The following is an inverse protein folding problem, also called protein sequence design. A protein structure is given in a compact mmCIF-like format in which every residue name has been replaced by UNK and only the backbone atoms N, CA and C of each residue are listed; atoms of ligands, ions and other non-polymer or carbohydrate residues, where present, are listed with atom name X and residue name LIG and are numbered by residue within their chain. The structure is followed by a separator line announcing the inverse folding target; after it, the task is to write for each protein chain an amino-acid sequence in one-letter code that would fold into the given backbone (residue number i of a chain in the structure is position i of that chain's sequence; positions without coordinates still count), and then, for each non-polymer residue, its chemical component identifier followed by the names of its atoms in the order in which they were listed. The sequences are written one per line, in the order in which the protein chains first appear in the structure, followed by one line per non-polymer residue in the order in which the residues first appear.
data_IF_438496660859
#
_entry.id   IF_438496660859
#
_cell.length_a   1.000
_cell.length_b   1.000
_cell.length_c   1.000
_cell.angle_alpha   90.00
_cell.angle_beta   90.00
_cell.angle_gamma   90.00
#
_symmetry.space_group_name_H-M   'P 1'
#
loop_
_entity.id
_entity.type
_entity.pdbx_description
1 polymer ?
#
# COMPACT_ATOMS: atom_id res chain seq x y z
N UNK A 1 16.31 13.77 -35.73
CA UNK A 1 17.33 12.00 -34.76
C UNK A 1 16.30 12.53 -33.90
N UNK A 2 16.19 11.11 -33.30
CA UNK A 2 15.11 10.98 -31.88
C UNK A 2 16.34 11.27 -30.37
N UNK A 3 15.93 11.41 -29.47
CA UNK A 3 16.74 11.54 -28.44
C UNK A 3 17.06 10.33 -27.36
N UNK A 4 18.05 10.04 -26.99
CA UNK A 4 17.93 8.70 -26.25
C UNK A 4 18.73 8.76 -25.44
N UNK A 5 18.07 8.46 -24.16
CA UNK A 5 18.76 8.49 -22.81
C UNK A 5 18.76 7.56 -22.38
N UNK A 6 19.99 6.55 -21.43
CA UNK A 6 20.07 5.25 -21.20
C UNK A 6 19.89 5.19 -19.43
N UNK A 7 18.85 4.34 -19.04
CA UNK A 7 18.67 4.16 -17.54
C UNK A 7 18.68 2.88 -17.27
N UNK A 8 18.98 2.14 -16.13
CA UNK A 8 18.95 0.48 -16.22
C UNK A 8 17.47 0.01 -15.77
N UNK A 9 16.66 1.57 -14.84
CA UNK A 9 15.16 0.80 -14.42
C UNK A 9 14.46 2.45 -15.45
N UNK A 10 13.54 2.36 -15.76
CA UNK A 10 12.46 3.16 -16.67
C UNK A 10 11.10 2.89 -15.58
N UNK A 11 10.71 3.93 -14.63
CA UNK A 11 9.41 3.78 -14.31
C UNK A 11 8.35 5.01 -14.80
N UNK A 12 7.17 4.38 -15.30
CA UNK A 12 6.06 5.02 -15.80
C UNK A 12 5.18 5.35 -14.87
N UNK A 13 4.57 6.79 -14.43
CA UNK A 13 4.08 6.86 -13.47
C UNK A 13 4.80 7.62 -12.29
N UNK A 14 4.29 8.55 -11.66
CA UNK A 14 4.67 8.82 -10.49
C UNK A 14 3.74 9.28 -9.63
N UNK A 15 2.80 7.91 -9.32
CA UNK A 15 1.69 7.94 -7.91
C UNK A 15 2.23 7.16 -7.11
N UNK A 16 1.61 6.56 -5.96
CA UNK A 16 1.86 5.87 -4.82
C UNK A 16 3.10 5.08 -5.58
N UNK A 17 2.74 4.07 -5.96
CA UNK A 17 3.17 2.90 -6.34
C UNK A 17 4.20 2.65 -7.34
N UNK A 18 4.71 4.19 -8.31
CA UNK A 18 5.32 4.53 -8.95
C UNK A 18 6.45 5.00 -8.61
N UNK A 19 6.52 5.61 -7.20
CA UNK A 19 7.21 6.40 -6.29
C UNK A 19 7.94 5.03 -5.43
N UNK A 20 7.21 4.80 -5.00
CA UNK A 20 7.74 3.31 -4.51
C UNK A 20 8.59 2.71 -4.73
N UNK A 21 8.27 2.18 -5.93
CA UNK A 21 8.96 1.34 -7.23
C UNK A 21 10.04 2.28 -7.46
N UNK A 22 10.40 3.66 -7.55
CA UNK A 22 11.31 4.15 -7.62
C UNK A 22 12.30 4.25 -6.86
N UNK A 23 12.00 4.80 -5.17
CA UNK A 23 12.52 4.60 -4.32
C UNK A 23 13.25 3.74 -4.20
N UNK A 24 12.43 2.13 -4.22
CA UNK A 24 13.50 1.24 -4.28
C UNK A 24 14.68 0.65 -5.42
N UNK A 25 14.10 0.84 -6.71
CA UNK A 25 15.20 1.03 -7.44
C UNK A 25 16.22 1.42 -7.45
N UNK A 26 16.04 2.65 -7.22
CA UNK A 26 17.29 4.17 -7.06
C UNK A 26 18.20 3.58 -6.34
N UNK A 27 17.94 2.78 -5.14
CA UNK A 27 19.12 2.29 -3.98
C UNK A 27 20.06 1.19 -4.82
N UNK A 28 19.68 0.55 -6.35
CA UNK A 28 20.99 -0.26 -6.28
C UNK A 28 20.57 -0.25 -8.15
N UNK A 29 20.21 0.68 -8.40
CA UNK A 29 19.91 1.58 -10.14
C UNK A 29 20.02 2.48 -10.38
N UNK A 30 20.48 2.62 -11.52
CA UNK A 30 20.13 4.60 -12.31
C UNK A 30 18.84 4.08 -12.95
N UNK A 31 17.60 5.33 -12.10
CA UNK A 31 16.42 5.01 -12.02
C UNK A 31 16.17 6.03 -12.44
N UNK A 32 15.34 6.15 -13.80
CA UNK A 32 14.35 7.28 -14.24
C UNK A 32 12.69 7.17 -13.74
N UNK A 33 12.37 7.89 -12.89
CA UNK A 33 11.09 7.88 -13.04
C UNK A 33 10.33 9.41 -14.04
N UNK A 34 9.80 9.03 -14.68
CA UNK A 34 8.51 9.75 -15.84
C UNK A 34 7.27 9.78 -15.71
N UNK A 35 6.55 11.21 -15.59
CA UNK A 35 5.42 11.41 -15.20
C UNK A 35 4.29 12.16 -16.19
N UNK A 36 3.19 11.92 -16.73
CA UNK A 36 2.75 13.13 -17.41
C UNK A 36 2.26 14.61 -16.56
N UNK A 37 2.10 14.42 -15.42
CA UNK A 37 1.96 15.19 -14.19
C UNK A 37 3.00 15.39 -13.73
N UNK A 38 3.03 16.40 -12.29
CA UNK A 38 3.87 16.61 -11.04
C UNK A 38 3.22 15.23 -10.32
N UNK A 39 4.49 14.86 -9.86
CA UNK A 39 4.02 13.99 -8.91
C UNK A 39 2.78 13.27 -7.97
N UNK A 40 3.08 15.06 -7.13
CA UNK A 40 2.29 14.98 -6.05
C UNK A 40 0.49 15.38 -6.36
N UNK A 41 0.71 15.96 -8.03
CA UNK A 41 -0.79 15.73 -8.89
C UNK A 41 -1.74 14.35 -9.27
N UNK A 42 -0.82 13.32 -9.04
CA UNK A 42 -1.38 11.41 -9.10
C UNK A 42 -2.81 11.85 -8.44
N UNK A 43 -3.34 10.92 -9.13
CA UNK A 43 -4.71 10.62 -8.40
C UNK A 43 -4.35 9.98 -6.80
N UNK A 44 -3.38 9.36 -6.37
CA UNK A 44 -2.94 9.11 -5.58
C UNK A 44 -3.56 9.46 -3.97
N UNK A 45 -3.57 11.00 -4.41
CA UNK A 45 -3.65 11.94 -3.82
C UNK A 45 -4.99 12.35 -3.41
N UNK A 46 -5.95 11.58 -4.09
CA UNK A 46 -7.71 12.26 -4.13
C UNK A 46 -7.99 10.78 -2.69
N UNK A 47 -7.31 9.68 -2.60
CA UNK A 47 -7.79 8.46 -1.81
C UNK A 47 -8.04 9.32 -0.45
N UNK A 48 -8.62 8.99 0.06
CA UNK A 48 -9.63 9.48 1.47
C UNK A 48 -9.88 8.24 3.00
N UNK A 49 -10.03 6.95 2.16
CA UNK A 49 -10.58 5.59 3.09
C UNK A 49 -9.29 5.69 3.93
N UNK A 50 -8.00 4.90 3.93
CA UNK A 50 -7.09 4.14 4.36
C UNK A 50 -6.36 3.33 3.62
N UNK A 51 -5.26 2.61 4.54
CA UNK A 51 -4.74 1.36 4.17
C UNK A 51 -5.30 0.36 5.20
N UNK A 52 -5.10 -0.49 4.48
CA UNK A 52 -6.15 -1.77 4.98
C UNK A 52 -4.36 -2.76 5.38
N UNK A 53 -4.71 -3.02 6.42
CA UNK A 53 -3.27 -3.73 7.06
C UNK A 53 -3.93 -4.44 8.50
N UNK A 54 -3.28 -5.94 9.32
CA UNK A 54 -3.80 -6.58 9.76
C UNK A 54 -2.82 -6.20 11.23
N UNK A 55 -3.28 -4.69 11.70
CA UNK A 55 -1.84 -4.38 12.65
C UNK A 55 -2.16 -4.77 14.07
N UNK A 56 -3.75 -5.41 14.40
CA UNK A 56 -4.17 -5.71 15.48
C UNK A 56 -3.80 -4.42 17.08
N UNK A 57 -4.13 -3.32 16.73
CA UNK A 57 -4.03 -1.94 17.02
C UNK A 57 -5.28 -1.80 17.76
N UNK A 58 -6.43 -1.81 17.39
CA UNK A 58 -7.50 -2.34 18.32
C UNK A 58 -8.11 -3.22 18.82
N UNK A 59 -8.33 -4.59 18.06
CA UNK A 59 -8.44 -6.04 18.37
C UNK A 59 -7.42 -6.56 17.85
N UNK A 60 -7.62 -8.08 18.26
CA UNK A 60 -6.94 -8.83 17.73
C UNK A 60 -6.95 -9.11 16.17
N UNK A 61 -6.12 -9.09 15.15
CA UNK A 61 -5.86 -8.81 14.10
C UNK A 61 -5.11 -10.04 13.39
N UNK A 62 -5.23 -10.78 12.01
CA UNK A 62 -4.44 -11.46 11.50
C UNK A 62 -4.69 -11.40 9.51
N UNK A 63 -3.18 -11.82 9.36
CA UNK A 63 -3.58 -11.69 7.62
C UNK A 63 -4.24 -12.68 7.06
N UNK A 64 -4.23 -13.78 7.62
CA UNK A 64 -5.33 -14.57 7.15
C UNK A 64 -6.61 -14.55 6.98
N UNK A 65 -7.47 -13.65 8.14
CA UNK A 65 -8.45 -12.78 7.67
C UNK A 65 -8.65 -12.44 6.94
N UNK A 66 -7.24 -11.00 7.06
CA UNK A 66 -7.51 -10.32 5.81
C UNK A 66 -7.72 -10.54 4.78
N UNK A 67 -6.47 -12.19 4.51
CA UNK A 67 -6.60 -12.84 3.19
C UNK A 67 -7.91 -13.15 2.59
N UNK A 68 -8.53 -13.58 3.73
CA UNK A 68 -10.22 -14.41 3.44
C UNK A 68 -11.07 -13.63 2.92
N UNK A 69 -11.11 -11.73 3.65
CA UNK A 69 -12.21 -10.86 2.83
C UNK A 69 -11.53 -10.78 1.88
N UNK A 70 -10.46 -10.83 1.77
CA UNK A 70 -10.03 -10.03 0.05
C UNK A 70 -10.44 -11.17 -0.86
N UNK A 71 -10.66 -12.59 -0.36
CA UNK A 71 -10.63 -13.55 -1.28
C UNK A 71 -12.40 -13.74 -1.90
N UNK A 72 -13.13 -13.41 -0.76
CA UNK A 72 -14.53 -13.70 -0.18
C UNK A 72 -15.04 -12.23 -1.52
N UNK A 73 -14.29 -10.71 -0.93
CA UNK A 73 -14.37 -9.52 -1.95
C UNK A 73 -14.47 -9.89 -2.90
N UNK A 74 -13.32 -10.72 -3.64
CA UNK A 74 -12.70 -10.47 -5.47
C UNK A 74 -14.02 -11.61 -6.04
N UNK A 75 -15.40 -12.19 -4.98
CA UNK A 75 -15.93 -12.95 -5.90
C UNK A 75 -14.96 -13.86 -6.26
N UNK A 76 -13.96 -14.64 -5.37
CA UNK A 76 -13.59 -15.74 -6.11
C UNK A 76 -12.17 -15.76 -7.08
N UNK A 77 -12.16 -14.90 -7.86
CA UNK A 77 -11.39 -14.78 -9.18
C UNK A 77 -10.36 -13.82 -9.04
N UNK A 78 -9.98 -13.72 -7.72
CA UNK A 78 -8.72 -12.84 -7.03
C UNK A 78 -7.55 -13.90 -6.80
N UNK A 79 -6.62 -14.30 -7.97
CA UNK A 79 -5.10 -14.95 -7.55
C UNK A 79 -5.10 -14.92 -5.71
N UNK A 80 -4.94 -15.81 -5.21
CA UNK A 80 -4.91 -16.32 -4.01
C UNK A 80 -3.27 -15.77 -3.00
N UNK A 81 -2.77 -16.88 -4.22
CA UNK A 81 -1.27 -16.52 -4.13
C UNK A 81 -0.36 -14.56 -3.90
N UNK A 82 -1.18 -14.21 -4.86
CA UNK A 82 -0.99 -12.32 -4.91
C UNK A 82 -1.31 -12.10 -3.81
N UNK A 83 -2.99 -12.52 -3.55
CA UNK A 83 -3.81 -12.09 -2.12
C UNK A 83 -2.65 -12.18 -1.07
N UNK A 84 -2.60 -13.74 -0.76
CA UNK A 84 -1.81 -13.71 0.47
C UNK A 84 -0.29 -12.95 0.45
N UNK A 85 0.65 -13.09 -0.29
CA UNK A 85 1.53 -11.90 -0.43
C UNK A 85 1.12 -10.77 -0.16
N UNK A 86 0.25 -9.71 -0.64
CA UNK A 86 -0.31 -8.56 -0.41
C UNK A 86 -0.63 -8.19 1.33
N UNK A 87 -1.41 -9.50 1.76
CA UNK A 87 -1.78 -9.44 3.10
C UNK A 87 -0.76 -9.32 4.50
N UNK A 88 0.00 -10.70 4.01
CA UNK A 88 0.96 -10.80 4.79
C UNK A 88 1.93 -9.46 4.85
N UNK A 89 2.51 -9.13 3.58
CA UNK A 89 3.32 -7.68 3.06
C UNK A 89 3.06 -6.64 3.98
N UNK A 90 1.17 -6.77 3.71
CA UNK A 90 0.38 -4.95 4.24
C UNK A 90 1.16 -4.48 5.42
N UNK A 91 1.45 -5.34 6.44
CA UNK A 91 1.48 -5.08 7.83
C UNK A 91 2.91 -4.39 7.86
N UNK A 92 4.19 -4.99 7.23
CA UNK A 92 5.39 -4.22 6.91
C UNK A 92 5.21 -2.89 6.33
N UNK A 93 4.23 -3.13 5.22
CA UNK A 93 4.46 -2.13 4.15
C UNK A 93 4.04 -0.44 4.65
N UNK A 94 2.91 -0.75 5.46
CA UNK A 94 2.33 -0.13 6.23
C UNK A 94 3.04 0.56 7.81
N UNK A 95 3.42 -0.33 8.34
CA UNK A 95 5.07 0.15 9.48
C UNK A 95 5.66 1.30 8.69
N UNK A 96 6.48 0.63 7.79
CA UNK A 96 7.78 1.72 6.76
C UNK A 96 7.07 3.05 6.47
N UNK A 97 5.51 2.90 6.00
CA UNK A 97 5.54 4.20 5.46
C UNK A 97 5.42 5.27 6.83
N UNK A 98 4.85 4.40 7.89
CA UNK A 98 4.99 5.42 9.27
C UNK A 98 6.40 5.99 9.83
N UNK A 99 7.65 4.98 9.39
CA UNK A 99 8.77 5.60 9.78
C UNK A 99 9.54 6.31 9.03
N UNK A 100 8.75 6.69 7.53
CA UNK A 100 9.22 7.15 6.26
C UNK A 100 8.40 8.54 7.09
N UNK A 101 7.57 8.59 7.92
CA UNK A 101 7.03 10.28 8.61
C UNK A 101 5.75 10.08 7.92
N UNK A 102 5.19 9.35 7.58
CA UNK A 102 3.35 9.46 7.38
C UNK A 102 2.59 9.64 8.31
N UNK A 103 1.51 10.67 8.17
CA UNK A 103 1.27 11.43 9.57
C UNK A 103 -0.20 10.36 10.02
N UNK A 104 -0.47 9.41 10.33
CA UNK A 104 -1.01 7.97 10.72
C UNK A 104 -1.99 8.96 12.11
N UNK A 105 -3.24 9.04 11.92
CA UNK A 105 -4.01 9.19 13.22
C UNK A 105 -3.68 8.40 14.59
N UNK A 106 -3.64 8.15 15.41
CA UNK A 106 -2.97 7.47 16.45
C UNK A 106 -4.44 7.13 18.04
N UNK A 107 -4.58 5.82 18.11
CA UNK A 107 -4.94 5.89 19.65
C UNK A 107 -4.36 6.30 20.30
N UNK A 108 -5.03 6.38 21.70
CA UNK A 108 -5.10 7.11 23.11
C UNK A 108 -3.29 6.78 23.48
N UNK A 109 -3.00 5.48 23.02
CA UNK A 109 -1.54 4.85 23.54
C UNK A 109 -0.53 4.97 23.00
N UNK A 110 -1.00 6.04 21.32
CA UNK A 110 0.20 6.00 19.74
C UNK A 110 0.97 5.56 19.43
N UNK A 111 -0.06 4.24 18.89
CA UNK A 111 -0.28 2.98 17.47
C UNK A 111 -1.07 3.92 16.39
N UNK A 112 -1.18 3.44 15.66
CA UNK A 112 -1.94 3.71 14.24
C UNK A 112 -3.08 3.58 14.49
N UNK A 113 -3.93 4.81 14.49
CA UNK A 113 -5.32 4.43 14.17
C UNK A 113 -5.94 3.48 13.26
N UNK A 114 -6.99 2.48 13.51
CA UNK A 114 -7.83 1.73 12.75
C UNK A 114 -8.87 2.21 12.51
N UNK A 115 -10.20 2.00 11.42
CA UNK A 115 -11.35 2.47 11.66
C UNK A 115 -11.76 1.09 10.57
N UNK A 116 -13.48 0.83 11.23
CA UNK A 116 -14.01 -0.17 10.39
C UNK A 116 -14.18 0.54 8.73
N UNK A 117 -14.15 -0.62 8.04
CA UNK A 117 -14.20 -0.03 6.72
C UNK A 117 -15.22 -1.34 5.85
N UNK A 118 -15.87 -1.13 4.67
CA UNK A 118 -16.83 -2.09 3.69
C UNK A 118 -15.76 -3.22 3.90
N UNK A 119 -16.63 -4.68 3.55
CA UNK A 119 -15.87 -5.63 3.76
C UNK A 119 -15.21 -6.36 4.11
N UNK A 120 -14.40 -5.78 5.29
CA UNK A 120 -14.12 -6.30 6.66
C UNK A 120 -14.68 -6.89 7.88
N UNK A 121 -14.50 -7.94 8.02
CA UNK A 121 -15.17 -9.12 9.09
C UNK A 121 -14.05 -8.38 10.49
N UNK A 122 -14.92 -8.70 11.72
CA UNK A 122 -14.35 -8.65 13.23
C UNK A 122 -15.24 -9.47 14.20
N UNK A 123 -14.32 -9.08 15.32
CA UNK A 123 -15.33 -9.76 16.57
C UNK A 123 -16.07 -9.51 17.30
N UNK A 124 -16.75 -8.24 16.70
CA UNK A 124 -17.98 -7.21 17.52
C UNK A 124 -19.14 -7.50 16.52
N UNK A 125 -19.02 -7.49 15.10
CA UNK A 125 -19.76 -7.50 14.34
C UNK A 125 -20.28 -8.06 13.00
N UNK A 126 -19.68 -9.59 13.55
CA UNK A 126 -19.57 -10.29 12.46
C UNK A 126 -18.83 -10.32 10.76
#
# INVERSE_FOLDING_TARGET
MANVHQFDVVVVGAGGAGLMAGLYASRTAKTAVISKLYPTRSHTGAAQGGISAALGNYEEDKPEWHMYDTVKGSDYLGDQDAIEFMTNEAINAVLELEHMGLPFDRTPEGRISQRPFGGHTNNETG
#
